data_IF_510623274913
#
_entry.id   IF_510623274913
#
_cell.length_a   1.000
_cell.length_b   1.000
_cell.length_c   1.000
_cell.angle_alpha   90.00
_cell.angle_beta   90.00
_cell.angle_gamma   90.00
#
_symmetry.space_group_name_H-M   'P 1'
#
loop_
_entity.id
_entity.type
_entity.pdbx_description
1 polymer ?
#
# COMPACT_ATOMS: atom_id res chain seq x y z
N UNK A 1 -10.46 -1.09 -6.12
CA UNK A 1 -10.30 -0.47 -4.39
C UNK A 1 -10.57 1.12 -4.35
N UNK A 2 -10.76 1.40 -3.52
CA UNK A 2 -10.29 3.11 -2.74
C UNK A 2 -9.35 3.21 -2.02
N UNK A 3 -8.40 3.78 -1.73
CA UNK A 3 -7.15 4.09 -1.09
C UNK A 3 -6.83 3.48 0.09
N UNK A 4 -7.96 3.52 0.89
CA UNK A 4 -8.31 3.20 2.10
C UNK A 4 -8.12 1.87 2.09
N UNK A 5 -9.15 1.25 1.34
CA UNK A 5 -9.29 -0.12 1.58
C UNK A 5 -8.35 -0.82 0.58
N UNK A 6 -7.29 -0.27 -0.25
CA UNK A 6 -5.65 -0.91 -0.75
C UNK A 6 -4.93 -0.70 0.58
N UNK A 7 -4.95 0.21 1.86
CA UNK A 7 -4.16 0.18 2.48
C UNK A 7 -4.56 -0.80 3.70
N UNK A 8 -5.58 -0.77 3.58
CA UNK A 8 -6.14 -2.05 4.39
C UNK A 8 -6.17 -3.47 4.19
N UNK A 9 -6.33 -3.37 2.60
CA UNK A 9 -5.86 -5.17 1.98
C UNK A 9 -4.12 -5.59 3.15
N UNK A 10 -3.55 -4.46 2.06
CA UNK A 10 -2.04 -4.55 2.75
C UNK A 10 -1.85 -4.47 4.05
N UNK A 11 -2.21 -3.45 4.94
CA UNK A 11 -1.84 -3.48 6.37
C UNK A 11 -2.44 -5.48 7.23
N UNK A 12 -3.45 -5.45 6.53
CA UNK A 12 -4.18 -6.89 7.04
C UNK A 12 -3.01 -8.23 6.95
N UNK A 13 -2.47 -8.14 5.71
CA UNK A 13 -1.66 -9.13 5.29
C UNK A 13 -0.68 -9.11 6.40
N UNK A 14 -0.09 -7.65 6.81
CA UNK A 14 1.14 -7.79 7.71
C UNK A 14 1.33 -8.52 8.78
N UNK A 15 2.41 -8.73 9.36
CA UNK A 15 2.69 -8.82 10.86
C UNK A 15 2.17 -8.06 11.67
N UNK A 16 1.82 -8.47 13.02
CA UNK A 16 1.80 -7.49 14.42
C UNK A 16 3.02 -6.40 14.18
N UNK A 17 4.04 -7.36 14.62
CA UNK A 17 5.33 -6.41 14.52
C UNK A 17 5.57 -5.60 13.10
N UNK A 18 5.36 -5.60 11.95
CA UNK A 18 5.31 -4.77 10.88
C UNK A 18 4.38 -3.71 10.52
N UNK A 19 3.16 -4.32 11.24
CA UNK A 19 2.11 -3.16 11.61
C UNK A 19 2.50 -1.81 12.18
N UNK A 20 3.80 -2.56 13.55
CA UNK A 20 3.93 -1.05 13.99
C UNK A 20 4.92 -0.70 13.38
N UNK A 21 5.86 -0.98 12.48
CA UNK A 21 6.16 0.15 11.77
C UNK A 21 6.10 0.96 10.67
N UNK A 22 4.98 0.47 10.06
CA UNK A 22 4.18 1.10 9.22
C UNK A 22 3.04 2.64 9.83
N UNK A 23 4.00 3.65 9.60
CA UNK A 23 3.48 4.91 9.61
C UNK A 23 2.03 5.71 8.95
N UNK A 24 2.12 4.80 7.61
CA UNK A 24 0.82 5.35 7.24
C UNK A 24 0.90 5.30 5.40
N UNK A 25 -0.21 6.22 4.86
CA UNK A 25 -0.07 6.14 3.62
C UNK A 25 -0.29 7.30 3.44
N UNK A 26 0.00 7.70 1.71
CA UNK A 26 0.10 9.05 1.36
C UNK A 26 -0.49 8.47 -0.89
N UNK A 27 -1.15 9.68 -1.36
CA UNK A 27 -1.25 9.51 -2.64
C UNK A 27 -0.22 9.20 -3.70
N UNK A 28 -0.21 8.17 -4.19
CA UNK A 28 0.94 7.92 -5.34
C UNK A 28 -0.10 7.98 -6.96
N UNK A 29 0.48 8.43 -7.61
CA UNK A 29 0.07 8.53 -8.99
C UNK A 29 0.87 6.66 -9.65
N UNK A 30 0.11 6.31 -10.53
CA UNK A 30 0.51 5.33 -11.11
C UNK A 30 -0.50 4.97 -12.39
N UNK A 31 0.29 5.12 -13.68
CA UNK A 31 -0.44 4.40 -14.97
C UNK A 31 -0.72 3.43 -15.19
N UNK A 32 -2.19 2.88 -15.82
CA UNK A 32 -2.32 1.32 -15.91
C UNK A 32 -2.65 0.85 -14.45
N UNK A 33 -3.17 0.71 -13.65
CA UNK A 33 -3.47 0.54 -12.01
C UNK A 33 -4.85 1.46 -12.13
N UNK A 34 -5.50 0.42 -11.13
CA UNK A 34 -6.93 0.94 -10.78
C UNK A 34 -6.66 2.12 -9.65
N UNK A 35 -6.11 1.76 -8.40
CA UNK A 35 -5.38 2.68 -7.39
C UNK A 35 -3.83 1.95 -7.23
N UNK A 36 -3.19 3.06 -6.63
CA UNK A 36 -1.92 3.34 -6.17
C UNK A 36 -1.80 3.95 -4.85
N UNK A 37 -1.21 3.49 -3.54
CA UNK A 37 -0.61 4.24 -2.76
C UNK A 37 0.58 4.24 -2.39
N UNK A 38 1.53 5.19 -1.58
CA UNK A 38 2.68 5.05 -1.04
C UNK A 38 2.78 4.48 0.31
N UNK A 39 3.11 3.26 0.97
CA UNK A 39 2.62 2.97 2.10
C UNK A 39 4.48 3.71 2.64
N UNK A 40 4.33 4.72 3.74
CA UNK A 40 5.56 5.24 4.62
C UNK A 40 5.84 3.86 5.83
N UNK A 41 7.14 3.74 6.07
CA UNK A 41 7.61 3.46 7.97
C UNK A 41 8.25 4.48 8.06
N UNK A 42 8.28 4.20 9.80
CA UNK A 42 9.01 5.10 11.01
C UNK A 42 10.30 4.91 10.31
N UNK A 43 11.20 4.46 9.84
CA UNK A 43 12.43 4.21 9.33
C UNK A 43 12.64 5.25 8.43
N UNK A 44 11.80 5.80 7.16
CA UNK A 44 11.59 6.68 6.28
C UNK A 44 11.90 6.07 5.26
N UNK A 45 12.01 4.62 5.17
CA UNK A 45 11.71 3.74 3.84
C UNK A 45 10.49 3.93 3.79
N UNK A 46 9.73 3.41 2.25
CA UNK A 46 8.38 3.59 1.96
C UNK A 46 8.13 2.72 0.79
N UNK A 47 7.08 1.84 0.36
CA UNK A 47 7.18 1.31 -0.40
C UNK A 47 5.58 1.68 -1.51
N UNK A 48 5.59 1.29 -2.71
CA UNK A 48 3.73 1.11 -3.55
C UNK A 48 3.68 0.06 -3.21
N UNK A 49 2.32 0.50 -2.86
CA UNK A 49 1.27 -0.82 -3.25
C UNK A 49 0.02 -0.20 -4.60
N UNK A 50 0.14 -1.13 -5.33
CA UNK A 50 -1.30 -0.85 -5.97
C UNK A 50 -2.24 -2.01 -6.83
N UNK A 51 -2.90 -2.32 -7.00
CA UNK A 51 -4.16 -2.75 -7.55
C UNK A 51 -4.12 -2.47 -9.11
N UNK A 52 -3.72 -3.83 -9.95
CA UNK A 52 -3.27 -4.11 -11.30
C UNK A 52 -4.96 -4.03 -11.90
N UNK A 53 -5.59 -3.54 -13.51
CA UNK A 53 -6.15 -3.58 -14.33
C UNK A 53 -7.11 -5.27 -13.57
N UNK A 54 -6.31 -6.55 -13.59
CA UNK A 54 -7.38 -7.83 -13.54
C UNK A 54 -7.27 -7.92 -11.95
N UNK A 55 -6.99 -6.85 -10.94
CA UNK A 55 -7.37 -6.92 -9.55
C UNK A 55 -6.50 -7.51 -8.47
N UNK A 56 -5.36 -7.81 -9.83
CA UNK A 56 -4.07 -8.20 -8.69
C UNK A 56 -3.46 -6.91 -7.69
N UNK A 57 -3.40 -7.54 -6.69
CA UNK A 57 -2.05 -6.74 -5.77
C UNK A 57 -1.09 -6.74 -5.61
N UNK A 58 -0.16 -5.70 -5.97
CA UNK A 58 1.24 -5.74 -5.46
C UNK A 58 1.91 -4.84 -4.51
N UNK A 59 3.44 -4.91 -4.11
CA UNK A 59 3.73 -4.15 -3.89
C UNK A 59 5.11 -4.51 -3.88
N UNK A 60 6.11 -2.91 -4.14
CA UNK A 60 7.76 -3.14 -4.16
C UNK A 60 7.97 -1.77 -3.91
#
# INVERSE_FOLDING_TARGET
MNKEELFNYYFNLQSEEFKEEIEGYKDFRMDNVVCSIKVNFKNGSWIRVYEKLNGAVEWY
#
